data_IF_430995344892
#
_entry.id   IF_430995344892
#
_cell.length_a   1.000
_cell.length_b   1.000
_cell.length_c   1.000
_cell.angle_alpha   90.00
_cell.angle_beta   90.00
_cell.angle_gamma   90.00
#
_symmetry.space_group_name_H-M   'P 1'
#
loop_
_entity.id
_entity.type
_entity.pdbx_description
1 polymer ?
2 water ?
#
# COMPACT_ATOMS: atom_id res chain seq x y z
N UNK A 2 -1.44 -2.21 20.57
CA UNK A 2 -0.81 -2.90 19.41
C UNK A 2 -0.21 -1.92 18.38
N UNK A 3 0.85 -2.38 17.70
CA UNK A 3 1.37 -1.71 16.52
C UNK A 3 0.61 -2.20 15.30
N UNK A 4 0.89 -1.60 14.15
CA UNK A 4 0.13 -1.89 12.92
C UNK A 4 1.03 -2.56 11.89
N UNK A 5 0.51 -3.62 11.27
CA UNK A 5 1.22 -4.35 10.22
C UNK A 5 0.29 -4.46 9.00
N UNK A 6 0.73 -3.90 7.88
CA UNK A 6 0.03 -3.93 6.63
C UNK A 6 0.91 -4.71 5.67
N UNK A 7 0.36 -5.79 5.13
CA UNK A 7 0.98 -6.49 4.03
C UNK A 7 0.27 -6.08 2.75
N UNK A 8 1.07 -5.58 1.80
CA UNK A 8 0.53 -5.10 0.54
C UNK A 8 1.10 -5.94 -0.60
N UNK A 9 0.20 -6.49 -1.42
CA UNK A 9 0.50 -7.24 -2.63
C UNK A 9 0.21 -6.35 -3.82
N UNK A 10 1.14 -6.28 -4.78
CA UNK A 10 0.94 -5.44 -5.90
C UNK A 10 1.35 -6.17 -7.13
N UNK A 11 0.47 -6.09 -8.13
CA UNK A 11 0.71 -6.73 -9.40
C UNK A 11 0.55 -5.76 -10.56
N UNK A 12 1.56 -5.75 -11.39
CA UNK A 12 1.55 -4.96 -12.60
C UNK A 12 1.48 -5.92 -13.79
N UNK A 13 0.49 -5.68 -14.65
CA UNK A 13 0.28 -6.53 -15.82
C UNK A 13 1.44 -6.33 -16.81
N UNK A 14 2.07 -5.16 -16.82
CA UNK A 14 3.22 -4.94 -17.69
C UNK A 14 4.52 -5.57 -17.17
N UNK A 15 4.52 -6.09 -15.94
CA UNK A 15 5.69 -6.68 -15.33
C UNK A 15 6.88 -5.75 -15.03
N UNK A 16 6.70 -4.44 -15.16
CA UNK A 16 7.78 -3.46 -15.01
C UNK A 16 7.65 -2.71 -13.68
N UNK A 17 8.29 -3.23 -12.62
CA UNK A 17 8.10 -2.70 -11.28
C UNK A 17 9.15 -1.67 -10.84
N UNK A 18 10.21 -1.49 -11.63
CA UNK A 18 11.33 -0.62 -11.23
C UNK A 18 10.79 0.76 -10.88
N UNK A 19 11.15 1.20 -9.68
CA UNK A 19 10.82 2.53 -9.18
C UNK A 19 9.47 2.71 -8.50
N UNK A 20 8.59 1.68 -8.64
CA UNK A 20 7.26 1.70 -8.02
C UNK A 20 7.42 1.46 -6.51
N UNK A 21 6.78 2.30 -5.73
CA UNK A 21 6.73 2.22 -4.27
C UNK A 21 5.40 2.77 -3.68
N UNK A 22 5.10 2.41 -2.39
CA UNK A 22 3.91 2.89 -1.70
C UNK A 22 4.27 4.09 -0.92
N UNK A 23 3.65 5.24 -1.14
CA UNK A 23 3.15 6.14 -0.12
C UNK A 23 1.95 5.92 0.79
N UNK A 24 2.25 5.75 2.08
CA UNK A 24 1.28 5.44 3.13
C UNK A 24 1.35 6.47 4.27
N UNK A 25 0.17 6.95 4.69
CA UNK A 25 0.02 7.86 5.81
C UNK A 25 -1.14 7.45 6.81
N UNK A 26 -0.89 7.58 8.12
CA UNK A 26 -1.95 7.40 9.13
C UNK A 26 -3.13 8.30 8.83
N UNK A 27 -4.33 7.75 8.90
CA UNK A 27 -5.56 8.52 8.77
C UNK A 27 -6.43 8.45 10.04
N UNK A 28 -6.58 7.27 10.67
CA UNK A 28 -7.35 7.17 11.91
C UNK A 28 -6.65 6.23 12.87
N UNK A 29 -6.66 6.54 14.17
CA UNK A 29 -7.36 7.70 14.74
C UNK A 29 -6.67 9.08 14.56
N UNK A 30 -5.47 9.12 14.00
CA UNK A 30 -4.75 10.37 13.77
C UNK A 30 -4.29 10.43 12.33
N UNK A 31 -4.36 11.64 11.77
CA UNK A 31 -3.83 11.90 10.45
C UNK A 31 -2.42 12.44 10.61
N UNK A 32 -1.48 11.79 9.95
CA UNK A 32 -0.07 12.18 10.00
C UNK A 32 0.56 12.21 8.61
N UNK A 33 1.77 12.78 8.54
CA UNK A 33 2.58 12.71 7.35
C UNK A 33 2.73 11.26 6.83
N UNK A 34 2.84 11.16 5.52
CA UNK A 34 3.16 9.92 4.88
C UNK A 34 4.65 9.66 4.74
N UNK A 35 4.91 8.38 4.43
CA UNK A 35 6.26 7.93 4.13
C UNK A 35 6.21 6.94 2.95
N UNK A 36 7.35 6.74 2.32
CA UNK A 36 7.53 5.83 1.21
C UNK A 36 8.08 4.52 1.77
N UNK A 37 7.58 3.42 1.20
CA UNK A 37 7.97 2.07 1.55
C UNK A 37 8.23 1.26 0.25
N UNK A 38 9.32 0.49 0.28
CA UNK A 38 9.80 -0.26 -0.86
C UNK A 38 9.26 -1.68 -0.69
N UNK A 39 9.00 -2.34 -1.82
CA UNK A 39 8.67 -3.75 -1.85
C UNK A 39 9.93 -4.52 -1.44
N UNK A 40 9.79 -5.50 -0.58
CA UNK A 40 10.95 -6.27 -0.13
C UNK A 40 10.92 -7.72 -0.60
N UNK A 41 9.82 -8.11 -1.22
CA UNK A 41 9.69 -9.48 -1.68
C UNK A 41 8.77 -9.68 -2.85
N UNK A 42 8.61 -10.94 -3.25
CA UNK A 42 7.67 -11.32 -4.28
C UNK A 42 7.01 -12.65 -3.99
N UNK A 43 5.81 -12.81 -4.52
CA UNK A 43 5.15 -14.11 -4.54
C UNK A 43 4.54 -14.25 -5.91
N UNK A 44 3.64 -15.20 -6.08
CA UNK A 44 3.14 -15.55 -7.41
C UNK A 44 2.28 -14.39 -7.96
N UNK A 45 1.62 -13.65 -7.06
CA UNK A 45 0.80 -12.48 -7.42
C UNK A 45 1.62 -11.27 -7.90
N UNK A 46 2.81 -11.06 -7.32
CA UNK A 46 3.64 -9.88 -7.62
C UNK A 46 4.54 -9.49 -6.46
N UNK A 47 4.80 -8.19 -6.32
CA UNK A 47 5.61 -7.66 -5.23
C UNK A 47 4.86 -7.66 -3.90
N UNK A 48 5.63 -7.69 -2.83
CA UNK A 48 5.11 -7.76 -1.46
C UNK A 48 5.87 -6.71 -0.61
N UNK A 49 5.13 -5.93 0.18
CA UNK A 49 5.71 -5.04 1.17
C UNK A 49 5.03 -5.36 2.49
N UNK A 50 5.84 -5.43 3.55
CA UNK A 50 5.34 -5.53 4.90
C UNK A 50 5.66 -4.21 5.62
N UNK A 51 4.63 -3.41 5.82
CA UNK A 51 4.74 -2.10 6.42
C UNK A 51 4.31 -2.15 7.88
N UNK A 52 5.23 -1.74 8.75
CA UNK A 52 4.99 -1.71 10.18
C UNK A 52 4.99 -0.24 10.60
N UNK A 53 3.94 0.17 11.30
CA UNK A 53 3.87 1.47 11.92
C UNK A 53 3.84 1.25 13.43
N UNK A 54 4.61 2.03 14.19
CA UNK A 54 4.70 1.84 15.65
C UNK A 54 3.55 2.51 16.42
N UNK A 55 2.33 2.32 15.92
CA UNK A 55 1.14 2.81 16.57
C UNK A 55 -0.10 2.00 16.16
N UNK A 56 -1.13 2.12 16.98
CA UNK A 56 -2.43 1.46 16.78
C UNK A 56 -3.28 2.29 15.84
N UNK A 57 -3.40 1.86 14.59
CA UNK A 57 -4.23 2.59 13.61
C UNK A 57 -5.43 1.75 13.17
N UNK A 58 -6.53 2.43 12.84
CA UNK A 58 -7.69 1.77 12.18
C UNK A 58 -7.82 2.06 10.69
N UNK A 59 -7.16 3.11 10.20
CA UNK A 59 -7.16 3.43 8.78
C UNK A 59 -5.87 4.14 8.34
N UNK A 60 -5.37 3.76 7.16
CA UNK A 60 -4.31 4.48 6.46
C UNK A 60 -4.68 4.88 5.02
N UNK A 61 -4.03 5.90 4.50
CA UNK A 61 -4.09 6.16 3.11
C UNK A 61 -2.97 5.42 2.44
N UNK A 62 -3.16 5.16 1.14
CA UNK A 62 -2.13 4.60 0.27
C UNK A 62 -2.27 5.12 -1.15
N UNK A 63 -1.10 5.44 -1.74
CA UNK A 63 -0.95 5.75 -3.15
C UNK A 63 0.31 4.99 -3.65
N UNK A 64 0.21 4.35 -4.82
CA UNK A 64 1.28 3.53 -5.41
C UNK A 64 1.88 4.58 -6.32
N UNK A 65 3.13 4.89 -6.16
CA UNK A 65 3.68 6.09 -7.04
C UNK A 65 4.93 5.57 -7.69
N UNK A 66 5.33 6.25 -8.71
CA UNK A 66 6.55 5.92 -9.39
C UNK A 66 7.60 6.95 -8.93
N UNK A 67 8.74 6.46 -8.44
CA UNK A 67 9.76 7.32 -7.87
C UNK A 67 9.18 8.39 -6.90
N UNK A 68 9.65 9.62 -6.98
CA UNK A 68 9.17 10.70 -6.16
C UNK A 68 8.02 11.41 -6.89
N UNK A 69 6.86 10.77 -6.95
CA UNK A 69 5.68 11.38 -7.61
C UNK A 69 5.87 11.62 -9.12
N UNK A 70 6.73 10.85 -9.77
CA UNK A 70 6.82 10.89 -11.23
C UNK A 70 5.48 10.44 -11.81
N UNK A 71 4.84 9.47 -11.18
CA UNK A 71 3.50 9.07 -11.60
C UNK A 71 2.81 8.33 -10.46
N UNK A 72 1.52 8.15 -10.64
CA UNK A 72 0.73 7.34 -9.73
C UNK A 72 0.00 6.22 -10.51
N UNK A 73 -0.21 5.10 -9.86
CA UNK A 73 -0.99 4.01 -10.41
C UNK A 73 -2.35 4.10 -9.69
N UNK A 74 -3.31 4.73 -10.35
CA UNK A 74 -4.55 5.25 -9.75
C UNK A 74 -4.23 6.54 -8.94
N UNK A 75 -4.71 7.68 -9.43
CA UNK A 75 -4.28 9.00 -8.94
C UNK A 75 -4.88 9.39 -7.60
N UNK A 76 -6.14 9.02 -7.39
CA UNK A 76 -6.83 9.38 -6.16
C UNK A 76 -6.37 8.64 -4.91
N UNK A 77 -6.55 9.33 -3.78
CA UNK A 77 -6.34 8.74 -2.46
C UNK A 77 -7.20 7.51 -2.33
N UNK A 78 -6.57 6.45 -1.85
CA UNK A 78 -7.28 5.25 -1.47
C UNK A 78 -6.90 4.95 -0.03
N UNK A 79 -7.65 4.04 0.60
CA UNK A 79 -7.47 3.75 2.01
C UNK A 79 -7.54 2.28 2.32
N UNK A 80 -6.88 1.92 3.42
CA UNK A 80 -6.83 0.56 3.90
C UNK A 80 -7.39 0.55 5.34
N UNK A 81 -8.41 -0.27 5.57
CA UNK A 81 -8.97 -0.50 6.91
C UNK A 81 -8.15 -1.54 7.67
N UNK A 82 -7.85 -1.23 8.92
CA UNK A 82 -7.06 -2.06 9.82
C UNK A 82 -7.97 -2.58 10.95
N UNK A 83 -7.97 -3.90 11.14
CA UNK A 83 -8.63 -4.50 12.29
C UNK A 83 -7.56 -5.23 13.07
N UNK A 84 -7.57 -5.04 14.40
CA UNK A 84 -6.62 -5.69 15.31
C UNK A 84 -5.15 -5.48 14.93
N UNK A 85 -4.83 -4.27 14.47
CA UNK A 85 -3.47 -3.93 14.07
C UNK A 85 -2.89 -4.70 12.89
N UNK A 86 -3.76 -5.24 12.06
CA UNK A 86 -3.34 -6.03 10.90
C UNK A 86 -4.24 -5.74 9.72
N UNK A 87 -3.62 -5.68 8.55
CA UNK A 87 -4.37 -5.76 7.30
C UNK A 87 -3.49 -6.36 6.22
N UNK A 88 -4.17 -6.90 5.23
CA UNK A 88 -3.53 -7.50 4.07
C UNK A 88 -4.43 -7.26 2.86
N UNK A 89 -3.85 -6.62 1.84
CA UNK A 89 -4.55 -6.20 0.65
C UNK A 89 -3.76 -6.60 -0.60
N UNK A 90 -4.50 -6.60 -1.71
CA UNK A 90 -4.05 -6.92 -3.03
C UNK A 90 -4.50 -5.78 -3.91
N UNK A 91 -3.56 -5.31 -4.72
CA UNK A 91 -3.74 -4.16 -5.57
C UNK A 91 -3.24 -4.52 -6.97
N UNK A 92 -4.07 -4.21 -7.97
CA UNK A 92 -3.74 -4.45 -9.37
C UNK A 92 -3.57 -3.13 -10.09
N UNK A 93 -2.61 -3.14 -10.99
CA UNK A 93 -2.32 -2.01 -11.85
C UNK A 93 -3.61 -1.52 -12.49
N UNK A 94 -3.87 -0.22 -12.37
CA UNK A 94 -4.97 0.45 -13.02
C UNK A 94 -6.34 0.21 -12.43
N UNK A 95 -6.43 -0.66 -11.42
CA UNK A 95 -7.70 -1.04 -10.83
C UNK A 95 -7.88 -0.28 -9.50
N UNK A 96 -8.95 0.52 -9.43
CA UNK A 96 -9.19 1.42 -8.28
C UNK A 96 -9.43 0.64 -7.01
N UNK A 97 -10.27 -0.38 -7.10
CA UNK A 97 -10.63 -1.20 -5.94
C UNK A 97 -9.43 -1.88 -5.28
N UNK A 98 -9.41 -1.83 -3.93
CA UNK A 98 -8.40 -2.48 -3.14
C UNK A 98 -9.04 -3.72 -2.54
N UNK A 99 -8.41 -4.85 -2.76
CA UNK A 99 -8.99 -6.13 -2.41
C UNK A 99 -8.40 -6.65 -1.12
N UNK A 100 -9.28 -7.20 -0.29
CA UNK A 100 -8.92 -7.80 1.00
C UNK A 100 -8.87 -9.36 0.95
N UNK A 101 -8.99 -9.93 -0.24
CA UNK A 101 -8.47 -11.27 -0.48
C UNK A 101 -7.89 -11.41 -1.86
N UNK A 102 -7.04 -12.40 -2.00
CA UNK A 102 -6.36 -12.69 -3.23
C UNK A 102 -7.38 -12.90 -4.38
N UNK A 103 -7.32 -12.10 -5.44
CA UNK A 103 -8.25 -12.26 -6.58
C UNK A 103 -8.19 -13.63 -7.30
#
# INVERSE_FOLDING_TARGET
FTETTIVVHYHRYDGKYDGWNLWIWPVEPVSQEGKAYQFTGEDDFGKVAVVKLPMDLTKVGIIVRLNEWQAKDVAKDRFIEIKDGKAEVWILQGVEEIFYEKP
#
